data_IF_447267148611
#
_entry.id   IF_447267148611
#
_cell.length_a   1.000
_cell.length_b   1.000
_cell.length_c   1.000
_cell.angle_alpha   90.00
_cell.angle_beta   90.00
_cell.angle_gamma   90.00
#
_symmetry.space_group_name_H-M   'P 1'
#
loop_
_entity.id
_entity.type
_entity.pdbx_description
1 polymer ?
#
# COMPACT_ATOMS: atom_id res chain seq x y z
N UNK A 1 -24.22 -14.98 -20.91
CA UNK A 1 -24.35 -13.64 -20.16
C UNK A 1 -22.84 -13.62 -19.05
N UNK A 2 -22.40 -14.36 -18.53
CA UNK A 2 -21.49 -14.89 -17.15
C UNK A 2 -19.99 -14.40 -17.81
N UNK A 3 -19.80 -14.07 -19.38
CA UNK A 3 -18.28 -13.89 -20.00
C UNK A 3 -18.16 -12.54 -20.11
N UNK A 4 -19.55 -11.68 -20.51
CA UNK A 4 -19.76 -10.27 -20.53
C UNK A 4 -19.55 -9.58 -19.25
N UNK A 5 -19.90 -9.94 -17.91
CA UNK A 5 -19.80 -9.11 -16.57
C UNK A 5 -18.65 -9.00 -16.36
N UNK A 6 -17.54 -10.10 -16.82
CA UNK A 6 -15.94 -10.14 -16.09
C UNK A 6 -15.22 -8.84 -16.86
N UNK A 7 -15.48 -8.63 -17.58
CA UNK A 7 -15.21 -7.25 -17.81
C UNK A 7 -14.76 -6.04 -17.07
N UNK A 8 -16.23 -5.96 -16.76
CA UNK A 8 -16.69 -4.71 -15.93
C UNK A 8 -16.71 -4.82 -14.69
N UNK A 9 -16.02 -6.00 -14.42
CA UNK A 9 -15.56 -6.48 -12.65
C UNK A 9 -14.70 -5.51 -12.12
N UNK A 10 -13.25 -4.95 -12.66
CA UNK A 10 -12.79 -4.08 -12.18
C UNK A 10 -13.20 -3.00 -12.21
N UNK A 11 -13.66 -2.58 -12.88
CA UNK A 11 -14.65 -0.92 -12.95
C UNK A 11 -16.11 -0.96 -12.05
N UNK A 12 -16.53 -1.77 -11.51
CA UNK A 12 -17.67 -1.91 -10.70
C UNK A 12 -16.66 -2.07 -9.08
N UNK A 13 -15.41 -2.54 -9.13
CA UNK A 13 -15.15 -2.58 -8.00
C UNK A 13 -14.15 -1.46 -7.30
N UNK A 14 -13.55 -0.72 -8.76
CA UNK A 14 -13.37 0.76 -8.79
C UNK A 14 -14.62 1.79 -8.55
N UNK A 15 -15.64 1.54 -8.68
CA UNK A 15 -16.80 2.36 -8.53
C UNK A 15 -17.31 2.33 -7.28
N UNK A 16 -17.25 1.12 -6.53
CA UNK A 16 -17.64 0.62 -4.73
C UNK A 16 -16.58 1.09 -3.94
N UNK A 17 -15.31 1.47 -4.23
CA UNK A 17 -14.75 1.72 -4.22
C UNK A 17 -14.52 3.66 -3.97
N UNK A 18 -14.64 4.42 -4.76
CA UNK A 18 -14.99 5.61 -5.19
C UNK A 18 -16.30 5.69 -4.48
N UNK A 19 -16.85 5.32 -4.33
CA UNK A 19 -18.58 5.36 -3.55
C UNK A 19 -18.05 5.23 -2.04
N UNK A 20 -17.51 4.51 -1.47
CA UNK A 20 -17.13 4.09 -0.54
C UNK A 20 -16.31 5.35 0.89
N UNK A 21 -15.69 6.38 -0.59
CA UNK A 21 -14.53 7.35 -0.05
C UNK A 21 -15.69 8.84 -0.10
N UNK A 22 -16.72 8.76 -0.04
CA UNK A 22 -17.36 10.09 -0.52
C UNK A 22 -18.14 10.60 0.95
N UNK A 23 -17.46 10.33 1.91
CA UNK A 23 -18.34 10.83 2.48
C UNK A 23 -17.42 12.00 3.46
N UNK A 24 -17.63 13.44 3.51
CA UNK A 24 -16.60 14.51 4.19
C UNK A 24 -16.64 14.03 5.70
N UNK A 25 -15.19 14.55 6.11
CA UNK A 25 -14.83 14.31 7.46
C UNK A 25 -15.66 15.20 8.27
N UNK A 26 -16.34 15.91 8.06
CA UNK A 26 -17.32 16.41 8.87
C UNK A 26 -18.13 15.74 9.95
N UNK A 27 -18.51 14.52 9.17
CA UNK A 27 -19.45 13.75 9.78
C UNK A 27 -19.22 12.62 10.27
N UNK A 28 -17.89 12.21 11.09
CA UNK A 28 -17.76 10.97 11.83
C UNK A 28 -18.12 10.92 13.21
N UNK A 29 -18.74 10.27 13.94
CA UNK A 29 -19.00 10.37 15.38
C UNK A 29 -17.80 10.91 16.08
N UNK A 30 -17.67 11.38 16.85
CA UNK A 30 -16.12 10.71 18.29
C UNK A 30 -15.85 9.75 18.43
N UNK A 31 -14.82 8.98 18.54
CA UNK A 31 -14.39 7.94 19.02
C UNK A 31 -15.21 7.57 21.04
N UNK A 32 -16.34 6.57 20.76
CA UNK A 32 -16.81 6.25 21.80
C UNK A 32 -16.89 4.79 22.47
N UNK A 33 -15.68 4.61 23.21
CA UNK A 33 -15.52 3.12 23.69
C UNK A 33 -16.77 2.16 23.88
N UNK A 34 -18.35 3.08 24.35
CA UNK A 34 -18.89 2.20 24.95
C UNK A 34 -20.11 1.86 23.84
N UNK A 35 -19.58 2.77 22.62
CA UNK A 35 -20.62 1.86 21.22
C UNK A 35 -19.76 1.52 20.46
N UNK A 36 -18.73 1.38 20.78
CA UNK A 36 -17.71 0.98 19.42
C UNK A 36 -17.86 -0.77 18.98
N UNK A 37 -18.11 -0.71 17.29
CA UNK A 37 -18.25 -2.07 17.36
C UNK A 37 -16.36 -2.52 17.39
N UNK A 38 -16.11 -3.99 17.03
CA UNK A 38 -15.12 -4.91 16.96
C UNK A 38 -13.93 -4.06 16.46
N UNK A 39 -13.88 -3.95 15.43
CA UNK A 39 -12.54 -3.00 14.57
C UNK A 39 -12.59 -1.68 15.13
N UNK A 40 -13.72 -0.35 15.69
CA UNK A 40 -13.16 0.70 16.05
C UNK A 40 -12.59 0.60 17.70
N UNK A 41 -13.06 -0.47 18.26
CA UNK A 41 -12.76 -0.66 19.68
C UNK A 41 -11.23 -1.26 19.82
N UNK A 42 -10.96 -2.33 18.84
CA UNK A 42 -9.49 -3.08 19.17
C UNK A 42 -8.61 -2.21 18.19
N UNK A 43 -9.26 -1.64 17.05
CA UNK A 43 -7.91 -1.12 16.18
C UNK A 43 -8.54 0.62 16.27
N UNK A 44 -8.80 1.10 16.60
CA UNK A 44 -8.89 2.68 15.85
C UNK A 44 -8.47 3.59 17.18
N UNK A 45 -9.58 2.91 18.35
CA UNK A 45 -9.30 3.51 19.65
C UNK A 45 -7.54 3.38 20.14
N UNK A 46 -7.18 2.55 20.34
CA UNK A 46 -5.99 1.91 20.32
C UNK A 46 -4.87 2.94 19.60
N UNK A 47 -5.19 3.42 18.71
CA UNK A 47 -4.48 3.89 17.48
C UNK A 47 -4.42 5.06 18.24
N UNK A 48 -5.53 5.49 18.19
CA UNK A 48 -6.25 7.32 18.33
C UNK A 48 -5.29 7.39 19.85
N UNK A 49 -5.15 6.63 20.81
CA UNK A 49 -4.65 6.63 22.00
C UNK A 49 -3.10 6.70 21.67
N UNK A 50 -2.85 5.96 21.25
CA UNK A 50 -1.25 5.82 20.53
C UNK A 50 -0.21 6.76 20.29
N UNK A 51 -1.48 7.59 18.87
CA UNK A 51 -0.73 8.94 18.48
C UNK A 51 -1.11 10.38 19.39
N UNK A 52 -2.26 10.16 20.34
CA UNK A 52 -2.06 11.17 21.27
C UNK A 52 -1.04 11.06 22.57
N UNK A 53 -0.58 9.93 22.57
CA UNK A 53 0.31 9.76 23.79
C UNK A 53 2.24 10.06 23.22
N UNK A 54 2.03 9.97 21.50
CA UNK A 54 3.19 10.34 21.06
C UNK A 54 3.33 11.63 21.03
N UNK A 55 2.26 12.03 20.60
CA UNK A 55 2.23 13.75 20.57
C UNK A 55 2.18 14.58 21.93
N UNK A 56 1.55 14.05 23.00
CA UNK A 56 1.83 14.74 24.48
C UNK A 56 3.28 14.23 25.07
N UNK A 57 3.78 13.50 24.41
CA UNK A 57 5.28 13.38 24.62
C UNK A 57 6.32 14.05 23.84
N UNK A 58 6.10 14.61 22.81
CA UNK A 58 7.22 15.23 21.95
C UNK A 58 6.29 16.60 21.41
N UNK A 59 6.01 17.43 22.71
CA UNK A 59 6.03 18.71 22.35
C UNK A 59 4.42 19.01 21.69
N UNK A 60 3.30 17.95 21.89
CA UNK A 60 2.04 17.98 20.87
C UNK A 60 2.48 18.60 19.67
N UNK A 61 3.18 17.48 19.20
CA UNK A 61 3.41 17.67 17.45
C UNK A 61 2.58 15.84 17.01
N UNK A 62 1.75 16.27 16.66
CA UNK A 62 0.82 14.98 15.76
C UNK A 62 1.47 14.19 14.35
N UNK A 63 2.04 15.58 13.69
CA UNK A 63 2.70 14.76 12.84
C UNK A 63 4.17 14.31 12.74
N UNK A 64 4.89 15.04 14.15
CA UNK A 64 5.83 13.05 14.42
C UNK A 64 5.35 12.09 14.91
N UNK A 65 4.02 12.48 15.93
CA UNK A 65 3.18 10.99 16.16
C UNK A 65 3.21 9.96 15.23
N UNK A 66 2.44 10.50 14.49
CA UNK A 66 2.14 9.50 12.71
C UNK A 66 3.29 9.08 12.23
N UNK A 67 4.60 10.35 12.59
CA UNK A 67 5.73 9.29 11.79
C UNK A 67 6.48 7.89 12.78
N UNK A 68 6.09 8.38 13.72
CA UNK A 68 6.77 7.27 15.34
C UNK A 68 6.00 5.80 14.93
N UNK A 69 4.46 6.05 15.28
CA UNK A 69 3.59 4.89 15.02
C UNK A 69 3.38 4.50 13.57
N UNK A 70 3.72 5.07 12.57
CA UNK A 70 3.97 4.48 11.36
C UNK A 70 5.14 3.65 11.59
N UNK A 71 6.41 3.74 11.79
CA UNK A 71 7.77 3.05 12.42
C UNK A 71 7.18 1.83 13.05
N UNK A 72 6.41 2.30 14.41
CA UNK A 72 6.01 1.18 15.10
C UNK A 72 5.30 -0.18 14.10
N UNK A 73 3.99 0.45 13.75
CA UNK A 73 3.00 -0.74 12.70
C UNK A 73 3.71 -1.34 11.79
N UNK A 74 4.84 -0.57 11.30
CA UNK A 74 6.03 -0.91 10.21
C UNK A 74 6.83 -2.33 10.92
N UNK A 75 7.88 -2.15 12.07
CA UNK A 75 7.95 -2.56 13.14
C UNK A 75 7.37 -4.41 13.20
N UNK A 76 5.98 -4.21 13.58
CA UNK A 76 5.41 -5.21 13.97
C UNK A 76 4.99 -5.82 13.21
N UNK A 77 4.79 -5.13 11.77
CA UNK A 77 4.35 -6.12 10.33
C UNK A 77 5.96 -6.64 9.40
N UNK A 78 7.10 -5.89 10.14
CA UNK A 78 8.37 -6.80 9.55
C UNK A 78 8.51 -8.24 9.57
N UNK A 79 8.02 -8.89 10.41
CA UNK A 79 8.37 -10.50 10.47
C UNK A 79 7.20 -11.23 8.75
N UNK A 80 6.22 -10.10 8.51
CA UNK A 80 5.58 -10.86 8.02
C UNK A 80 6.00 -10.19 6.20
N UNK A 81 6.42 -9.32 6.30
CA UNK A 81 7.28 -8.89 5.08
C UNK A 81 8.66 -9.46 4.64
N UNK A 82 9.35 -9.81 5.70
CA UNK A 82 10.10 -11.13 5.41
C UNK A 82 9.96 -12.28 4.70
N UNK A 83 8.65 -12.65 5.62
CA UNK A 83 8.35 -13.73 4.62
C UNK A 83 7.19 -13.68 3.50
N UNK A 84 6.86 -12.43 2.61
CA UNK A 84 6.57 -11.99 1.60
C UNK A 84 7.88 -11.95 0.76
N UNK A 85 9.37 -11.23 1.28
CA UNK A 85 10.33 -11.15 0.86
C UNK A 85 10.57 -12.38 0.38
N UNK A 86 11.06 -13.39 0.73
CA UNK A 86 11.22 -14.82 0.64
C UNK A 86 10.18 -15.59 -0.96
N UNK A 87 8.63 -15.07 -0.40
CA UNK A 87 8.17 -15.20 -1.27
C UNK A 87 8.27 -14.86 -2.90
N UNK A 88 8.57 -13.55 -2.93
CA UNK A 88 8.71 -12.28 -3.68
C UNK A 88 10.09 -12.72 -4.62
N UNK A 89 11.39 -13.82 -3.82
CA UNK A 89 12.57 -14.50 -4.36
C UNK A 89 12.01 -15.49 -5.26
N UNK A 90 11.52 -16.26 -4.66
CA UNK A 90 10.87 -17.51 -5.02
C UNK A 90 10.11 -17.41 -7.09
N UNK A 91 9.32 -16.21 -6.79
CA UNK A 91 8.66 -15.88 -7.72
C UNK A 91 9.73 -15.46 -9.35
N UNK A 92 10.90 -14.70 -8.24
CA UNK A 92 11.87 -14.30 -9.45
C UNK A 92 12.36 -15.10 -10.45
N UNK A 93 12.99 -16.66 -9.19
CA UNK A 93 13.56 -17.44 -9.97
C UNK A 93 12.68 -17.97 -10.83
N UNK A 94 11.15 -18.49 -10.93
CA UNK A 94 10.29 -18.96 -11.88
C UNK A 94 10.30 -17.96 -13.18
N UNK A 95 10.26 -16.58 -13.13
CA UNK A 95 10.28 -16.04 -14.35
C UNK A 95 10.95 -16.06 -15.56
N UNK A 96 12.08 -16.70 -15.66
CA UNK A 96 12.60 -17.02 -16.90
C UNK A 96 11.42 -17.77 -17.86
N UNK A 97 10.93 -19.09 -16.33
CA UNK A 97 10.29 -20.31 -17.17
C UNK A 97 9.05 -19.69 -17.54
N UNK A 98 8.66 -18.55 -17.10
CA UNK A 98 7.16 -17.93 -17.31
C UNK A 98 7.38 -16.98 -18.51
N UNK A 99 8.84 -16.53 -18.89
CA UNK A 99 8.96 -15.83 -19.79
C UNK A 99 8.88 -16.97 -21.11
N UNK A 100 9.13 -18.32 -21.05
CA UNK A 100 8.99 -19.43 -22.23
C UNK A 100 7.48 -19.49 -22.35
N UNK A 101 6.68 -20.00 -21.44
CA UNK A 101 5.40 -20.48 -21.42
C UNK A 101 4.72 -19.26 -22.22
N UNK A 102 4.47 -17.61 -21.63
CA UNK A 102 4.11 -16.57 -22.71
C UNK A 102 4.91 -16.65 -24.05
N UNK A 103 5.94 -17.02 -24.18
CA UNK A 103 5.98 -16.68 -25.89
C UNK A 103 5.33 -18.02 -26.58
N UNK A 104 5.54 -19.12 -25.81
CA UNK A 104 5.12 -20.22 -26.72
C UNK A 104 3.99 -20.59 -26.59
N UNK A 105 2.94 -19.98 -25.55
CA UNK A 105 1.32 -19.87 -25.67
C UNK A 105 0.68 -18.44 -25.59
N UNK A 106 1.74 -17.55 -27.00
CA UNK A 106 1.14 -16.28 -27.26
C UNK A 106 -0.34 -15.84 -27.63
N UNK A 107 -0.31 -17.56 -28.76
CA UNK A 107 -2.07 -17.09 -29.70
C UNK A 107 -3.08 -18.05 -28.45
N UNK A 108 -2.70 -18.39 -27.55
CA UNK A 108 -3.93 -19.38 -26.54
C UNK A 108 -3.35 -18.58 -24.98
N UNK A 109 -4.35 -17.41 -24.52
CA UNK A 109 -4.41 -17.50 -23.26
C UNK A 109 -5.08 -18.25 -22.20
N UNK A 110 -5.28 -19.13 -22.74
CA UNK A 110 -6.37 -20.30 -21.67
C UNK A 110 -4.83 -21.07 -21.19
N UNK A 111 -4.27 -21.84 -22.12
CA UNK A 111 -3.31 -22.51 -22.11
C UNK A 111 -2.33 -21.96 -21.33
N UNK A 112 -1.59 -20.52 -21.62
CA UNK A 112 -0.46 -19.95 -21.10
C UNK A 112 -0.96 -19.99 -19.89
N UNK A 113 -2.20 -19.70 -19.11
CA UNK A 113 -2.53 -19.56 -17.69
C UNK A 113 -2.69 -20.97 -17.23
N UNK A 114 -2.74 -21.88 -17.72
CA UNK A 114 -2.78 -23.24 -17.36
C UNK A 114 -1.53 -23.75 -17.16
N UNK A 115 -0.72 -23.60 -18.25
CA UNK A 115 0.92 -24.19 -17.94
C UNK A 115 1.61 -23.02 -16.94
N UNK A 116 1.15 -21.68 -16.84
CA UNK A 116 1.92 -20.68 -15.75
C UNK A 116 1.16 -21.40 -14.35
N UNK A 117 0.06 -21.84 -14.18
CA UNK A 117 -0.13 -22.12 -12.91
C UNK A 117 0.26 -24.03 -12.54
N UNK A 118 0.87 -24.70 -13.49
CA UNK A 118 1.29 -26.05 -13.11
C UNK A 118 3.06 -25.42 -12.86
N UNK A 119 3.12 -24.34 -13.65
CA UNK A 119 4.92 -24.08 -13.29
C UNK A 119 5.10 -23.38 -11.82
N UNK A 120 3.55 -22.62 -11.27
CA UNK A 120 4.03 -22.24 -9.99
C UNK A 120 3.30 -23.73 -9.05
N UNK A 121 2.60 -24.70 -9.08
CA UNK A 121 2.13 -25.76 -8.53
C UNK A 121 3.90 -26.46 -8.38
N UNK A 122 4.57 -26.93 -9.23
CA UNK A 122 5.91 -27.24 -9.67
C UNK A 122 7.07 -27.04 -8.76
N UNK A 123 6.97 -25.27 -8.75
CA UNK A 123 8.07 -24.35 -8.13
C UNK A 123 7.33 -24.70 -6.37
N UNK A 124 6.59 -24.91 -6.41
CA UNK A 124 5.39 -24.79 -4.83
C UNK A 124 5.23 -23.01 -4.42
N UNK A 125 5.26 -22.00 -5.22
CA UNK A 125 5.19 -20.78 -5.49
C UNK A 125 3.72 -20.45 -5.41
N UNK A 126 3.27 -19.28 -4.39
CA UNK A 126 2.34 -18.73 -4.60
C UNK A 126 1.92 -17.80 -5.35
N UNK A 127 0.87 -17.47 -6.49
CA UNK A 127 0.55 -16.32 -6.98
C UNK A 127 -0.17 -15.09 -5.88
N UNK A 128 -0.84 -15.57 -5.26
CA UNK A 128 -1.18 -14.57 -4.13
C UNK A 128 -0.57 -14.06 -3.52
N UNK A 129 1.15 -14.54 -3.02
CA UNK A 129 1.60 -13.99 -2.36
C UNK A 129 2.36 -12.22 -2.66
N UNK A 130 2.15 -11.82 -3.99
CA UNK A 130 2.20 -10.96 -4.53
C UNK A 130 1.36 -9.21 -4.59
N UNK A 131 0.01 -10.05 -4.09
CA UNK A 131 -1.19 -9.26 -3.37
C UNK A 131 -1.27 -9.06 -2.13
N UNK A 132 -0.18 -9.71 -1.04
CA UNK A 132 -0.68 -10.00 0.19
C UNK A 132 0.15 -8.56 1.05
N UNK A 133 1.03 -7.42 0.30
CA UNK A 133 0.83 -6.11 0.85
C UNK A 133 -0.27 -5.54 1.24
N UNK A 134 -1.46 -5.63 -0.21
CA UNK A 134 -2.43 -4.21 -0.22
C UNK A 134 -3.51 -5.11 0.91
N UNK A 135 -3.42 -6.44 0.95
CA UNK A 135 -4.51 -7.09 2.52
C UNK A 135 -4.08 -6.59 3.69
N UNK A 136 -2.38 -6.40 3.40
CA UNK A 136 -2.12 -6.36 5.60
C UNK A 136 -2.83 -4.71 5.72
N UNK A 137 -1.96 -3.93 4.29
CA UNK A 137 -2.22 -1.96 4.34
C UNK A 137 -3.58 -2.03 4.39
N UNK A 138 -4.59 -2.20 3.64
CA UNK A 138 -6.01 -1.77 4.14
C UNK A 138 -6.45 -1.68 5.12
N UNK A 139 -6.24 -2.77 5.83
CA UNK A 139 -6.86 -2.61 7.55
C UNK A 139 -6.32 -1.45 8.08
N UNK A 140 -4.44 -1.54 8.04
CA UNK A 140 -4.21 -0.49 8.62
C UNK A 140 -4.26 0.75 7.91
N UNK A 141 -4.44 1.41 7.00
CA UNK A 141 -4.71 2.27 6.67
C UNK A 141 -6.19 3.20 6.58
N UNK A 142 -7.34 1.90 7.08
CA UNK A 142 -8.65 2.34 7.40
C UNK A 142 -8.69 2.48 9.00
N UNK A 143 -7.84 2.25 9.74
CA UNK A 143 -7.81 2.15 11.40
C UNK A 143 -7.23 3.35 11.54
N UNK A 144 -5.65 4.24 10.44
CA UNK A 144 -5.00 5.07 11.03
C UNK A 144 -6.15 6.15 10.52
N UNK A 145 -6.58 6.44 8.96
CA UNK A 145 -7.54 7.53 8.51
C UNK A 145 -8.55 7.25 9.80
N UNK A 146 -9.37 6.76 10.01
CA UNK A 146 -10.49 6.49 11.32
C UNK A 146 -10.01 6.94 12.76
N UNK A 147 -8.61 6.63 12.96
CA UNK A 147 -8.17 7.17 14.34
C UNK A 147 -8.13 8.62 13.80
N UNK A 148 -7.47 9.41 12.49
CA UNK A 148 -7.43 10.57 12.56
C UNK A 148 -8.43 11.60 12.49
N UNK A 149 -9.43 11.43 11.47
CA UNK A 149 -10.55 12.02 11.36
C UNK A 149 -11.52 12.07 12.57
N UNK A 150 -11.25 11.22 13.21
CA UNK A 150 -12.51 10.84 14.40
C UNK A 150 -11.59 11.66 15.82
N UNK A 151 -10.50 11.52 15.85
CA UNK A 151 -9.65 12.59 16.85
C UNK A 151 -9.99 13.85 16.67
N UNK A 152 -10.22 14.69 17.30
CA UNK A 152 -10.46 16.28 17.42
C UNK A 152 -9.31 16.96 17.51
N UNK A 153 -8.21 16.34 18.33
CA UNK A 153 -7.21 16.96 18.61
C UNK A 153 -6.02 16.87 17.04
N UNK A 154 -5.85 15.64 16.42
CA UNK A 154 -5.09 15.54 15.77
C UNK A 154 -6.28 16.22 14.32
N UNK A 155 -7.43 16.37 14.40
CA UNK A 155 -8.29 16.55 13.27
C UNK A 155 -7.92 18.52 13.18
N UNK A 156 -7.69 19.17 14.37
CA UNK A 156 -7.38 20.75 14.66
C UNK A 156 -5.99 20.89 14.52
N UNK A 157 -5.06 20.15 14.29
CA UNK A 157 -3.78 20.15 14.72
C UNK A 157 -3.11 21.18 13.64
N UNK A 158 -2.50 21.44 13.88
CA UNK A 158 -1.24 22.52 12.79
C UNK A 158 -0.16 22.18 12.75
N UNK A 159 0.22 21.81 11.60
CA UNK A 159 1.48 20.81 11.79
C UNK A 159 2.33 21.00 10.25
N UNK A 160 3.47 21.90 10.20
CA UNK A 160 4.30 22.67 9.36
C UNK A 160 3.15 23.59 8.65
N UNK A 161 2.89 23.64 7.35
CA UNK A 161 2.04 24.52 6.73
C UNK A 161 0.39 24.24 6.52
N UNK A 162 0.35 23.08 7.14
CA UNK A 162 -1.25 22.48 6.92
C UNK A 162 -1.56 21.96 8.30
N UNK A 163 -2.95 21.80 8.32
CA UNK A 163 -3.99 21.54 8.93
C UNK A 163 -4.29 20.44 9.29
N UNK A 164 -4.04 19.03 9.56
CA UNK A 164 -3.52 17.21 9.81
C UNK A 164 -5.35 16.69 8.84
N UNK A 165 -6.27 17.68 9.63
CA UNK A 165 -7.62 17.40 9.68
C UNK A 165 -8.25 17.76 8.33
N UNK A 166 -7.15 18.67 7.38
CA UNK A 166 -7.77 19.12 6.42
C UNK A 166 -6.90 18.48 4.68
N UNK A 167 -7.50 18.61 3.74
CA UNK A 167 -6.80 18.73 2.63
C UNK A 167 -5.46 19.77 2.57
N UNK A 168 -4.27 19.66 1.84
CA UNK A 168 -3.32 20.24 2.15
C UNK A 168 -3.31 21.64 1.07
N UNK A 169 -3.38 22.78 1.57
CA UNK A 169 -3.65 23.95 0.65
C UNK A 169 -2.96 24.07 -0.30
N UNK A 170 -1.47 23.73 -0.57
CA UNK A 170 -0.50 23.60 -1.42
C UNK A 170 -0.13 22.85 -2.52
N UNK A 171 -0.82 21.75 -1.90
CA UNK A 171 -0.74 20.66 -2.61
C UNK A 171 0.88 19.46 -2.58
N UNK A 172 1.61 20.05 -1.83
CA UNK A 172 2.93 19.78 -1.74
C UNK A 172 3.12 18.61 -1.24
N UNK A 173 2.05 17.80 -0.18
CA UNK A 173 1.56 16.51 0.12
C UNK A 173 1.38 15.57 -0.73
N UNK A 174 0.27 15.77 -1.73
CA UNK A 174 -0.08 15.22 -3.25
C UNK A 174 0.74 14.87 -3.82
N UNK A 175 1.46 16.06 -4.50
CA UNK A 175 2.77 15.67 -5.15
C UNK A 175 3.54 14.56 -4.78
N UNK A 176 4.43 14.79 -3.38
CA UNK A 176 5.04 14.04 -2.36
C UNK A 176 4.86 12.81 -2.39
N UNK A 177 3.43 12.61 -1.81
CA UNK A 177 3.08 11.06 -2.01
C UNK A 177 2.85 10.55 -3.49
N UNK A 178 2.47 10.76 -4.20
CA UNK A 178 2.77 10.68 -6.06
C UNK A 178 4.12 9.98 -6.20
N UNK A 179 4.97 10.83 -5.64
CA UNK A 179 6.25 10.72 -6.83
C UNK A 179 7.16 10.51 -5.78
N UNK A 180 6.85 9.84 -4.22
CA UNK A 180 7.28 9.36 -3.02
C UNK A 180 6.78 7.18 -3.55
N UNK A 181 5.87 7.43 -3.98
CA UNK A 181 4.94 6.09 -4.25
C UNK A 181 5.59 5.43 -5.44
N UNK A 182 6.01 6.63 -6.47
CA UNK A 182 6.19 6.26 -7.76
C UNK A 182 7.91 5.43 -7.67
N UNK A 183 8.72 6.29 -6.91
CA UNK A 183 10.26 5.70 -6.31
C UNK A 183 9.73 4.37 -5.67
N UNK A 184 9.06 4.73 -5.25
CA UNK A 184 8.80 3.03 -4.32
C UNK A 184 8.74 2.11 -5.05
N UNK A 185 7.55 2.07 -6.11
CA UNK A 185 7.27 1.01 -7.18
C UNK A 185 8.16 1.04 -8.19
N UNK A 186 9.06 1.70 -8.05
CA UNK A 186 10.22 1.45 -9.17
C UNK A 186 11.39 0.62 -8.89
N UNK A 187 11.22 0.98 -6.92
CA UNK A 187 12.62 0.21 -6.48
C UNK A 187 11.93 -1.03 -6.38
N UNK A 188 10.41 -1.35 -6.17
CA UNK A 188 10.41 -2.82 -5.75
C UNK A 188 10.37 -3.88 -7.11
N UNK A 189 9.99 -2.89 -8.23
CA UNK A 189 9.86 -3.15 -9.86
C UNK A 189 11.33 -3.99 -10.28
N UNK A 190 12.15 -3.15 -9.80
CA UNK A 190 13.46 -3.10 -10.23
C UNK A 190 13.87 -5.09 -9.68
N UNK A 191 13.21 -5.34 -8.64
CA UNK A 191 13.71 -6.51 -7.95
C UNK A 191 12.65 -7.80 -8.29
N UNK A 192 11.72 -7.23 -9.07
CA UNK A 192 10.99 -7.73 -9.34
C UNK A 192 10.43 -7.48 -11.03
N UNK A 193 11.20 -7.95 -12.19
CA UNK A 193 10.65 -7.44 -13.25
C UNK A 193 8.96 -8.52 -13.80
N UNK A 194 8.45 -6.89 -14.08
CA UNK A 194 6.90 -7.23 -13.95
C UNK A 194 6.16 -7.18 -15.41
N UNK A 195 5.70 -7.82 -15.78
CA UNK A 195 4.95 -7.83 -17.65
C UNK A 195 4.97 -6.22 -17.67
N UNK A 196 4.61 -6.54 -18.97
CA UNK A 196 4.10 -5.03 -19.85
C UNK A 196 2.78 -4.52 -18.85
N UNK A 197 1.56 -5.64 -19.00
CA UNK A 197 0.70 -5.07 -18.29
C UNK A 197 0.99 -4.58 -17.32
N UNK A 198 1.47 -5.35 -15.88
CA UNK A 198 1.66 -4.58 -14.70
C UNK A 198 2.52 -3.60 -14.80
N UNK A 199 3.35 -2.85 -15.52
CA UNK A 199 3.79 -2.16 -15.63
C UNK A 199 2.83 -0.96 -16.01
N UNK A 200 1.59 -0.99 -16.61
CA UNK A 200 0.92 0.21 -16.94
C UNK A 200 0.24 0.26 -15.56
N UNK A 201 -0.01 -0.53 -14.36
CA UNK A 201 -0.73 -0.21 -13.28
C UNK A 201 0.08 1.07 -12.30
N UNK A 202 1.80 0.35 -12.34
CA UNK A 202 3.09 1.25 -11.60
C UNK A 202 2.64 2.38 -12.23
N UNK A 203 2.26 3.03 -13.27
CA UNK A 203 1.86 4.38 -13.64
C UNK A 203 0.75 5.10 -12.97
N UNK A 204 -0.22 4.14 -13.18
CA UNK A 204 -2.00 4.64 -12.90
C UNK A 204 -1.83 4.93 -11.40
N UNK A 205 -1.07 4.12 -10.49
CA UNK A 205 -1.34 4.13 -8.84
C UNK A 205 -0.49 5.57 -8.43
N UNK A 206 0.41 6.35 -8.89
CA UNK A 206 0.73 7.23 -8.01
C UNK A 206 -0.30 8.18 -8.91
N UNK A 207 -0.30 8.54 -10.10
CA UNK A 207 -1.54 9.51 -10.58
C UNK A 207 -2.94 9.48 -9.67
N UNK A 208 -3.63 8.29 -9.15
CA UNK A 208 -4.50 7.99 -8.29
C UNK A 208 -4.09 8.12 -7.06
N UNK A 209 -3.35 7.91 -6.29
CA UNK A 209 -2.49 8.58 -5.00
C UNK A 209 -2.69 10.08 -5.22
N UNK A 210 -2.05 11.02 -5.71
CA UNK A 210 -2.27 12.71 -6.38
C UNK A 210 -3.59 12.86 -6.30
N UNK A 211 -4.20 12.36 -7.09
CA UNK A 211 -6.12 12.71 -6.95
C UNK A 211 -6.68 12.67 -5.81
N UNK A 212 -6.52 11.50 -5.36
CA UNK A 212 -7.02 11.01 -3.63
C UNK A 212 -6.61 12.14 -2.65
N UNK A 213 -5.64 12.12 -2.64
CA UNK A 213 -4.26 12.74 -1.49
C UNK A 213 -5.20 14.53 -1.79
N UNK A 214 -5.45 15.11 -2.79
CA UNK A 214 -6.19 16.32 -3.10
C UNK A 214 -7.43 16.46 -1.88
N UNK A 215 -8.28 15.42 -2.16
CA UNK A 215 -9.84 15.73 -1.50
C UNK A 215 -9.35 14.70 0.04
N UNK A 216 -8.49 14.57 0.85
CA UNK A 216 -8.48 13.57 1.44
C UNK A 216 -7.42 14.64 2.64
N UNK A 217 -7.77 14.41 4.19
CA UNK A 217 -6.88 15.00 5.18
C UNK A 217 -5.39 15.11 5.28
N UNK A 218 -4.70 16.03 5.38
CA UNK A 218 -2.95 16.14 4.73
C UNK A 218 -2.39 15.13 5.78
N UNK A 219 -3.41 14.67 6.73
CA UNK A 219 -2.56 13.58 7.89
C UNK A 219 -2.30 12.40 6.97
N UNK A 220 -3.22 12.18 6.01
CA UNK A 220 -3.49 10.32 5.30
C UNK A 220 -2.05 10.81 4.49
N UNK A 221 -1.86 11.50 3.02
CA UNK A 221 -0.76 11.99 2.56
C UNK A 221 0.40 11.73 3.30
N UNK A 222 0.52 11.99 4.55
CA UNK A 222 2.07 12.50 5.01
C UNK A 222 2.39 10.62 5.34
N UNK A 223 1.07 9.88 6.09
CA UNK A 223 1.33 8.95 6.27
C UNK A 223 1.47 8.25 5.19
N UNK A 224 1.39 8.94 4.19
CA UNK A 224 1.71 7.60 2.79
C UNK A 224 3.43 7.89 2.54
N UNK A 225 3.45 8.89 2.52
CA UNK A 225 5.00 9.56 2.45
C UNK A 225 5.76 8.57 3.19
N UNK A 226 5.74 8.81 4.85
CA UNK A 226 6.43 8.20 5.27
C UNK A 226 6.34 6.85 5.31
N UNK A 227 5.37 6.03 5.34
CA UNK A 227 5.34 4.46 4.93
C UNK A 227 5.91 3.96 3.57
N UNK A 228 5.70 5.41 2.53
CA UNK A 228 6.94 5.04 1.28
C UNK A 228 8.28 5.03 1.45
N UNK A 229 8.78 6.40 2.47
CA UNK A 229 10.20 6.07 2.76
C UNK A 229 11.01 4.82 3.10
N UNK A 230 9.87 4.68 4.41
CA UNK A 230 10.69 3.08 4.76
C UNK A 230 10.19 1.90 4.46
N UNK A 231 9.11 2.26 3.41
CA UNK A 231 9.32 1.10 2.53
C UNK A 231 10.57 0.92 1.84
N UNK A 232 11.01 1.91 1.23
CA UNK A 232 11.89 2.38 0.40
C UNK A 232 13.24 2.10 0.90
N UNK A 233 13.57 2.88 2.01
CA UNK A 233 15.05 2.14 3.03
C UNK A 233 14.60 0.71 3.40
N UNK A 234 13.38 -0.54 3.98
CA UNK A 234 13.48 -0.97 3.80
C UNK A 234 13.82 -2.17 2.94
N UNK A 235 13.24 -1.95 1.78
CA UNK A 235 13.38 -2.79 0.33
C UNK A 235 15.34 -2.75 0.31
N UNK A 236 15.82 -1.58 -0.01
CA UNK A 236 17.36 -1.26 0.13
C UNK A 236 18.21 -2.40 0.76
N UNK A 237 17.55 -2.38 2.33
CA UNK A 237 18.55 -3.13 2.95
C UNK A 237 18.09 -4.85 2.89
N UNK A 238 16.70 -5.01 2.59
CA UNK A 238 16.63 -6.32 2.21
C UNK A 238 17.10 -6.91 0.90
N UNK A 239 17.05 -5.84 -0.43
CA UNK A 239 17.74 -6.55 -1.45
C UNK A 239 19.19 -6.49 -1.69
N UNK A 240 19.80 -4.96 -1.28
CA UNK A 240 20.85 -4.18 -1.19
C UNK A 240 22.11 -5.65 -0.40
N UNK A 241 22.03 -6.39 0.50
CA UNK A 241 22.44 -7.55 0.62
C UNK A 241 22.36 -8.74 -0.16
N UNK A 242 21.55 -8.39 -1.07
CA UNK A 242 21.58 -9.79 -1.63
C UNK A 242 22.60 -10.14 -2.61
N UNK A 243 23.94 -10.76 -3.18
CA UNK A 243 24.30 -10.82 -4.44
C UNK A 243 23.47 -10.83 -5.46
N UNK A 244 23.82 -9.85 -6.34
CA UNK A 244 23.54 -10.19 -7.63
C UNK A 244 23.90 -11.52 -8.09
N UNK A 245 22.56 -11.97 -8.20
CA UNK A 245 22.62 -13.56 -8.95
C UNK A 245 22.93 -13.05 -10.78
N UNK A 246 24.00 -13.46 -10.83
CA UNK A 246 24.47 -12.87 -12.31
C UNK A 246 23.58 -13.95 -13.13
N UNK A 247 22.41 -13.86 -13.20
CA UNK A 247 21.59 -14.79 -14.47
C UNK A 247 21.96 -14.33 -15.96
N UNK A 248 22.89 -14.88 -16.53
CA UNK A 248 23.36 -15.86 -18.17
C UNK A 248 22.28 -14.59 -18.93
N UNK A 249 23.82 -13.63 -19.33
CA UNK A 249 23.92 -13.29 -20.38
C UNK A 249 25.09 -14.77 -20.96
N UNK A 250 23.97 -15.36 -21.63
CA UNK A 250 24.43 -16.48 -22.63
C UNK A 250 23.67 -15.99 -23.75
N UNK A 251 24.73 -16.16 -24.75
CA UNK A 251 24.44 -15.64 -26.39
C UNK A 251 23.53 -16.84 -26.99
#
# INVERSE_FOLDING_TARGET
LIRRTYKYAPLLLLLFVLTGCGTSPTSYPPLDPATAGFFTKYFIIPLSDLLDFFANSIGNSYGISILIVTIIIRLIVLPLTLKQYKSSKRMQEVQPEMAKIREKFKDNPQKQQEETMKLFQKHGVNPLAGCFPILIQMPILLALYQAIVRNPHIFSHQFLWMELGKPDPFYVLPVLAAATTFIQQKVMSAQNPMNKQMQSIMFIFPVMIFVMSMSFASALPLYWIYSNIFTIVQTYFLYGRSPKTKGGQAA
#
